data_IF_930582443454
#
_entry.id   IF_930582443454
#
_cell.length_a   1.000
_cell.length_b   1.000
_cell.length_c   1.000
_cell.angle_alpha   90.00
_cell.angle_beta   90.00
_cell.angle_gamma   90.00
#
_symmetry.space_group_name_H-M   'P 1'
#
loop_
_entity.id
_entity.type
_entity.pdbx_description
1 polymer ?
#
# COMPACT_ATOMS: atom_id res chain seq x y z
N UNK A 1 -7.26 10.54 -12.19
CA UNK A 1 -8.46 10.44 -11.25
C UNK A 1 -7.60 10.26 -10.24
N UNK A 2 -8.26 11.25 -9.15
CA UNK A 2 -7.47 11.62 -7.72
C UNK A 2 -8.43 10.87 -6.54
N UNK A 3 -7.75 9.72 -6.11
CA UNK A 3 -8.38 9.38 -5.25
C UNK A 3 -8.12 9.80 -3.79
N UNK A 4 -8.72 9.68 -2.63
CA UNK A 4 -9.63 10.34 -1.55
C UNK A 4 -8.18 10.40 -0.68
N UNK A 5 -7.82 11.10 0.22
CA UNK A 5 -6.96 11.08 0.84
C UNK A 5 -7.46 10.28 2.48
N UNK A 6 -6.65 9.56 3.25
CA UNK A 6 -6.75 8.59 4.56
C UNK A 6 -7.87 9.58 5.12
N UNK A 7 -7.65 11.44 5.71
CA UNK A 7 -8.31 11.14 6.35
C UNK A 7 -9.76 11.69 6.02
N UNK A 8 -9.96 11.69 4.64
CA UNK A 8 -11.52 12.00 4.22
C UNK A 8 -12.13 10.75 3.89
N UNK A 9 -11.62 10.00 3.80
CA UNK A 9 -11.63 8.34 3.41
C UNK A 9 -13.23 7.79 4.54
N UNK A 10 -14.41 7.68 3.79
CA UNK A 10 -15.53 6.85 4.81
C UNK A 10 -15.07 5.77 4.90
N UNK A 11 -14.37 5.12 5.95
CA UNK A 11 -14.47 3.97 6.59
C UNK A 11 -14.53 4.28 8.42
N UNK A 12 -14.88 2.94 8.79
CA UNK A 12 -15.03 3.06 10.43
C UNK A 12 -13.06 3.76 10.64
N UNK A 13 -13.18 3.86 12.24
CA UNK A 13 -12.13 4.04 12.96
C UNK A 13 -10.94 3.05 13.39
N UNK A 14 -11.41 1.69 13.51
CA UNK A 14 -10.14 0.56 13.03
C UNK A 14 -10.28 0.66 11.87
N UNK A 15 -10.92 0.58 10.55
CA UNK A 15 -9.91 0.62 9.66
C UNK A 15 -8.84 1.57 9.10
N UNK A 16 -9.44 3.34 9.32
CA UNK A 16 -8.65 4.56 9.52
C UNK A 16 -7.06 3.82 10.14
N UNK A 17 -7.06 3.57 10.86
CA UNK A 17 -6.13 3.27 11.85
C UNK A 17 -5.38 1.87 11.21
N UNK A 18 -5.65 0.78 11.02
CA UNK A 18 -4.65 0.08 9.71
C UNK A 18 -4.34 0.61 8.74
N UNK A 19 -4.68 1.17 7.86
CA UNK A 19 -4.83 1.86 7.04
C UNK A 19 -3.32 3.05 7.11
N UNK A 20 -3.64 3.69 8.46
CA UNK A 20 -2.13 4.75 8.84
C UNK A 20 -1.15 3.85 8.73
N UNK A 21 -1.26 2.76 9.68
CA UNK A 21 -0.37 1.49 9.53
C UNK A 21 0.25 1.20 8.49
N UNK A 22 -0.24 0.98 7.68
CA UNK A 22 0.00 0.38 5.99
C UNK A 22 0.60 1.77 5.27
N UNK A 23 0.34 2.66 5.65
CA UNK A 23 0.92 3.59 5.24
C UNK A 23 2.72 4.44 5.45
N UNK A 24 2.23 3.99 7.07
CA UNK A 24 3.53 4.52 7.92
C UNK A 24 4.62 2.93 7.40
N UNK A 25 3.82 1.80 7.15
CA UNK A 25 5.01 0.33 6.47
C UNK A 25 5.69 1.11 5.30
N UNK A 26 5.21 1.58 4.22
CA UNK A 26 4.98 1.87 2.81
C UNK A 26 6.03 2.93 2.91
N UNK A 27 6.29 4.39 4.11
CA UNK A 27 7.09 4.98 3.86
C UNK A 27 7.93 4.25 4.42
N UNK A 28 8.53 3.75 5.24
CA UNK A 28 9.42 2.69 6.35
C UNK A 28 10.63 2.25 4.88
N UNK A 29 9.59 1.52 4.40
CA UNK A 29 10.53 0.94 2.71
C UNK A 29 10.51 1.64 2.19
N UNK A 30 10.05 3.18 1.68
CA UNK A 30 10.42 3.81 0.72
C UNK A 30 11.60 4.75 1.14
N UNK A 31 11.99 4.94 2.53
CA UNK A 31 12.68 5.75 3.15
C UNK A 31 14.41 4.84 3.27
N UNK A 32 14.19 3.72 3.57
CA UNK A 32 15.12 2.07 3.35
C UNK A 32 15.48 2.41 1.98
N UNK A 33 14.66 2.45 1.07
CA UNK A 33 14.89 2.55 -0.91
C UNK A 33 15.92 3.49 -0.68
N UNK A 34 15.40 5.22 -0.26
CA UNK A 34 16.39 6.31 -0.87
C UNK A 34 17.80 5.80 -0.20
N UNK A 35 17.54 5.14 1.21
CA UNK A 35 19.20 5.12 1.74
C UNK A 35 19.78 4.45 1.33
N UNK A 36 19.53 3.28 0.34
CA UNK A 36 20.13 2.16 -0.18
C UNK A 36 20.94 2.54 -1.25
N UNK A 37 20.17 3.80 -1.77
CA UNK A 37 20.32 4.29 -3.27
C UNK A 37 21.93 4.62 -3.11
N UNK A 38 22.74 4.51 -4.44
CA UNK A 38 24.32 4.81 -4.38
C UNK A 38 24.09 6.56 -4.12
N UNK A 39 24.76 7.00 -3.65
CA UNK A 39 25.15 8.64 -3.63
C UNK A 39 25.59 9.27 -4.49
N UNK A 40 24.86 9.15 -5.24
CA UNK A 40 24.35 10.75 -6.49
C UNK A 40 24.04 11.60 -5.16
N UNK A 41 24.46 13.14 -5.74
CA UNK A 41 24.01 14.48 -5.00
C UNK A 41 23.10 14.47 -4.60
N UNK A 42 21.95 13.87 -3.23
CA UNK A 42 21.32 13.83 -2.60
C UNK A 42 21.47 13.64 -1.47
N UNK A 43 21.04 15.23 -0.73
CA UNK A 43 21.35 15.60 0.18
C UNK A 43 20.17 14.82 1.33
N UNK A 44 20.95 15.27 3.07
CA UNK A 44 19.46 14.04 3.46
C UNK A 44 18.12 15.09 3.60
N UNK A 45 18.31 16.41 3.22
CA UNK A 45 17.13 17.55 3.17
C UNK A 45 16.23 16.95 1.79
N UNK A 46 17.12 16.64 0.53
CA UNK A 46 16.11 15.94 -0.35
C UNK A 46 15.19 14.55 0.14
N UNK A 47 15.57 13.93 0.79
CA UNK A 47 14.94 12.47 1.34
C UNK A 47 13.94 12.68 1.78
N UNK A 48 13.90 13.38 3.05
CA UNK A 48 12.84 14.04 3.71
C UNK A 48 11.46 14.54 2.64
N UNK A 49 12.08 15.56 1.61
CA UNK A 49 11.03 16.12 0.57
C UNK A 49 10.35 15.22 -0.05
N UNK A 50 11.27 13.76 -0.13
CA UNK A 50 10.98 12.53 -1.08
C UNK A 50 10.12 11.90 -0.66
N UNK A 51 10.44 11.64 0.93
CA UNK A 51 9.13 11.04 1.86
C UNK A 51 8.04 11.77 2.12
N UNK A 52 7.70 12.99 2.10
CA UNK A 52 6.91 14.20 2.04
C UNK A 52 5.61 14.03 1.12
N UNK A 53 6.71 14.06 0.05
CA UNK A 53 5.96 13.72 -1.52
C UNK A 53 5.21 12.49 -1.45
N UNK A 54 6.11 11.31 -0.95
CA UNK A 54 5.56 9.94 -1.46
C UNK A 54 4.30 9.72 -0.17
N UNK A 55 4.22 10.17 0.43
CA UNK A 55 2.99 10.53 1.60
C UNK A 55 1.46 11.25 0.81
N UNK A 56 2.24 12.52 0.69
CA UNK A 56 1.15 12.78 -0.21
C UNK A 56 0.45 12.36 -1.65
N UNK A 57 1.37 11.40 -2.10
CA UNK A 57 1.15 10.95 -3.08
C UNK A 57 0.17 9.59 -3.13
N UNK A 58 -0.19 8.86 -2.09
CA UNK A 58 -0.85 8.22 -1.15
C UNK A 58 -2.29 8.51 -1.41
N UNK A 59 -3.26 7.87 -2.09
CA UNK A 59 -4.65 7.95 -2.32
C UNK A 59 -5.47 6.58 -2.30
N UNK A 60 -7.04 6.60 -1.76
CA UNK A 60 -7.57 5.25 -1.64
C UNK A 60 -9.06 5.51 -2.22
N UNK A 61 -9.29 4.22 -3.01
CA UNK A 61 -10.60 4.95 -3.95
C UNK A 61 -11.38 3.45 -3.05
N UNK A 62 -12.46 3.44 -2.67
CA UNK A 62 -14.06 3.03 -1.96
C UNK A 62 -14.44 2.52 -3.24
N UNK A 63 -13.80 1.05 -3.06
CA UNK A 63 -15.15 0.49 -4.19
C UNK A 63 -16.20 -0.99 -3.19
N UNK A 64 -17.10 -1.01 -4.10
CA UNK A 64 -17.90 -2.22 -2.81
C UNK A 64 -17.51 -3.46 -2.40
N UNK A 65 -16.27 -4.38 -3.10
CA UNK A 65 -15.69 -5.30 -2.23
C UNK A 65 -14.08 -4.44 -1.65
N UNK A 66 -13.88 -3.79 -2.58
CA UNK A 66 -12.59 -3.32 -1.79
C UNK A 66 -12.00 -1.81 -1.47
N UNK A 67 -11.56 -1.61 -0.80
CA UNK A 67 -10.76 -0.38 -1.06
C UNK A 67 -9.09 -0.34 -1.77
N UNK A 68 -9.43 0.68 -3.00
CA UNK A 68 -7.95 0.47 -3.41
C UNK A 68 -6.91 1.76 -3.03
N UNK A 69 -6.02 0.99 -2.67
CA UNK A 69 -4.65 1.82 -2.90
C UNK A 69 -3.92 2.02 -3.76
N UNK A 70 -3.90 3.58 -3.87
CA UNK A 70 -3.10 4.15 -5.06
C UNK A 70 -2.19 4.94 -4.96
N UNK A 71 -0.72 4.39 -5.41
CA UNK A 71 0.38 5.43 -5.07
C UNK A 71 0.45 6.89 -6.87
N UNK A 72 0.69 7.66 -6.18
CA UNK A 72 0.17 8.73 -7.59
C UNK A 72 1.99 8.89 -7.38
N UNK A 73 2.71 8.61 -8.23
CA UNK A 73 3.82 9.71 -8.36
C UNK A 73 3.83 11.27 -8.71
N UNK A 74 4.31 12.18 -7.86
CA UNK A 74 3.90 13.29 -8.16
C UNK A 74 4.62 14.59 -9.17
N UNK A 75 5.86 13.76 -9.76
CA UNK A 75 6.59 14.26 -10.96
C UNK A 75 6.15 13.52 -12.20
N UNK A 76 5.18 12.46 -12.13
CA UNK A 76 4.86 12.26 -13.58
C UNK A 76 3.82 11.40 -13.41
N UNK A 77 2.53 11.97 -14.42
CA UNK A 77 1.22 11.94 -14.37
C UNK A 77 0.84 10.20 -14.13
N UNK A 78 1.60 9.17 -13.89
CA UNK A 78 1.44 7.72 -14.13
C UNK A 78 1.08 7.71 -12.36
N UNK A 79 -0.17 7.06 -12.22
CA UNK A 79 -0.58 6.80 -10.63
C UNK A 79 -0.86 5.11 -10.75
N UNK A 80 -0.09 4.29 -10.17
CA UNK A 80 -0.05 2.91 -10.24
C UNK A 80 -0.99 2.48 -8.67
N UNK A 81 -1.23 1.22 -8.86
CA UNK A 81 -2.24 0.92 -7.98
C UNK A 81 -1.50 -0.21 -6.99
N UNK A 82 -0.89 0.20 -5.67
CA UNK A 82 -0.15 -0.61 -4.49
C UNK A 82 -0.81 -1.89 -4.38
N UNK A 83 -2.15 -2.02 -3.65
CA UNK A 83 -2.44 -3.18 -3.28
C UNK A 83 -4.53 -3.14 -3.34
N UNK A 84 -5.20 -4.24 -3.38
CA UNK A 84 -6.53 -3.62 -2.60
C UNK A 84 -6.85 -4.34 -1.26
N UNK A 85 -7.51 -3.73 -0.50
CA UNK A 85 -8.09 -4.01 0.85
C UNK A 85 -9.75 -4.87 0.70
N UNK A 86 -9.31 -6.00 1.32
CA UNK A 86 -10.90 -6.27 1.26
C UNK A 86 -11.98 -6.44 2.25
N UNK A 87 -13.17 -6.03 1.70
CA UNK A 87 -14.25 -5.49 2.67
C UNK A 87 -15.50 -6.43 2.40
N UNK A 88 -15.41 -7.15 1.52
CA UNK A 88 -16.70 -7.79 1.49
C UNK A 88 -16.53 -9.06 0.56
N UNK A 89 -15.52 -9.19 -0.33
CA UNK A 89 -15.63 -10.95 -1.03
C UNK A 89 -15.32 -11.57 -0.02
N UNK A 90 -15.98 -13.03 -0.15
CA UNK A 90 -16.28 -13.64 0.73
C UNK A 90 -15.17 -15.07 0.62
N UNK A 91 -14.35 -14.57 -0.24
CA UNK A 91 -13.42 -15.44 -0.57
C UNK A 91 -11.53 -15.13 0.43
N UNK A 92 -12.13 -14.03 1.08
CA UNK A 92 -11.15 -13.08 1.63
C UNK A 92 -12.02 -12.74 2.94
N UNK A 93 -10.85 -12.83 4.14
CA UNK A 93 -11.14 -11.96 5.32
C UNK A 93 -11.33 -10.39 5.04
N UNK A 94 -12.37 -9.79 6.16
CA UNK A 94 -11.65 -8.40 6.29
C UNK A 94 -10.57 -7.96 6.29
N UNK A 95 -9.82 -7.24 5.91
CA UNK A 95 -8.90 -6.87 5.82
C UNK A 95 -7.53 -7.23 5.09
N UNK A 96 -7.98 -8.24 4.82
CA UNK A 96 -6.87 -8.98 3.79
C UNK A 96 -6.25 -8.32 2.32
N UNK A 97 -5.08 -8.15 2.17
CA UNK A 97 -4.44 -7.44 1.15
C UNK A 97 -4.12 -8.31 -0.14
N UNK A 98 -4.77 -7.90 -0.79
CA UNK A 98 -4.67 -8.05 -1.97
C UNK A 98 -3.91 -7.52 -3.11
N UNK A 99 -3.00 -8.20 -3.89
CA UNK A 99 -2.08 -7.77 -4.90
C UNK A 99 -2.94 -7.08 -6.09
N UNK A 100 -2.71 -6.29 -6.57
CA UNK A 100 -2.80 -5.93 -8.10
C UNK A 100 -2.53 -6.46 -9.15
N UNK A 101 -3.67 -7.03 -9.55
CA UNK A 101 -3.39 -7.74 -11.17
C UNK A 101 -3.22 -6.66 -12.62
N UNK A 102 -4.51 -5.99 -12.16
CA UNK A 102 -4.54 -4.13 -12.47
C UNK A 102 -4.82 -3.49 -12.42
N UNK A 103 -5.50 -2.47 -12.37
CA UNK A 103 -5.82 -0.90 -12.10
C UNK A 103 -6.88 -1.27 -11.41
N UNK A 104 -7.71 -2.10 -11.89
CA UNK A 104 -9.23 -2.11 -11.15
C UNK A 104 -9.63 -3.25 -10.60
N UNK A 105 -8.65 -4.48 -11.06
CA UNK A 105 -8.89 -5.75 -10.16
C UNK A 105 -7.85 -6.41 -9.34
N UNK A 106 -7.97 -6.66 -8.13
CA UNK A 106 -6.76 -7.80 -7.67
C UNK A 106 -6.50 -9.44 -8.36
N UNK A 107 -5.46 -9.48 -7.79
CA UNK A 107 -4.92 -11.17 -8.10
C UNK A 107 -6.27 -11.66 -7.25
N UNK A 108 -6.95 -12.41 -7.13
CA UNK A 108 -7.93 -13.12 -6.64
C UNK A 108 -7.47 -14.78 -6.10
N UNK A 109 -5.88 -15.03 -6.25
CA UNK A 109 -5.32 -16.39 -5.66
C UNK A 109 -5.38 -16.34 -4.28
N UNK A 110 -4.75 -15.65 -3.90
CA UNK A 110 -4.25 -15.81 -2.23
C UNK A 110 -4.35 -14.27 -1.01
N UNK A 111 -4.65 -14.48 -0.29
CA UNK A 111 -4.05 -12.80 0.42
C UNK A 111 -2.69 -12.87 0.83
N UNK A 112 -2.37 -11.69 0.95
CA UNK A 112 -0.66 -11.50 1.16
C UNK A 112 -0.67 -10.92 2.37
N UNK A 113 -1.46 -11.68 3.76
CA UNK A 113 -1.53 -11.12 4.86
C UNK A 113 -3.09 -10.20 4.86
N UNK A 114 -3.20 -9.63 6.59
CA UNK A 114 -4.09 -8.81 6.66
C UNK A 114 -3.86 -7.53 7.37
N UNK A 115 -4.19 -6.67 7.08
CA UNK A 115 -3.74 -5.01 7.81
C UNK A 115 -4.22 -5.05 9.12
N UNK A 116 -4.94 -5.94 9.91
CA UNK A 116 -5.32 -5.74 11.12
C UNK A 116 -4.50 -7.38 12.00
N UNK A 117 -3.35 -7.78 11.24
CA UNK A 117 -2.62 -9.23 11.63
C UNK A 117 -1.24 -8.71 11.35
N UNK A 118 -0.67 -10.26 10.99
CA UNK A 118 0.38 -9.79 10.32
C UNK A 118 0.68 -9.73 8.85
N UNK A 119 1.60 -8.73 8.13
CA UNK A 119 1.72 -8.82 6.69
C UNK A 119 2.76 -7.93 6.49
N UNK A 120 3.48 -8.14 5.06
CA UNK A 120 4.63 -7.41 4.96
C UNK A 120 4.49 -6.84 3.33
N UNK A 121 4.92 -5.72 3.34
CA UNK A 121 4.90 -5.20 2.04
C UNK A 121 5.80 -4.40 1.80
N UNK A 122 5.96 -3.83 0.46
CA UNK A 122 7.03 -3.19 -0.31
C UNK A 122 6.40 -1.66 -0.48
N UNK A 123 6.72 -0.15 -0.77
CA UNK A 123 6.42 0.67 -1.18
C UNK A 123 6.01 0.95 -2.81
N UNK A 124 6.14 -0.33 -3.52
CA UNK A 124 6.22 -0.77 -4.93
C UNK A 124 4.68 -1.33 -5.04
N UNK A 125 4.44 -2.09 -3.77
CA UNK A 125 3.07 -3.31 -3.74
C UNK A 125 3.20 -3.84 -2.92
N UNK A 126 2.12 -4.68 -3.08
CA UNK A 126 2.04 -6.29 -1.80
C UNK A 126 2.58 -7.11 -2.59
N UNK A 127 3.27 -7.94 -1.58
CA UNK A 127 4.96 -9.18 -2.48
C UNK A 127 3.79 -9.95 -3.18
N UNK A 128 4.55 -10.33 -3.97
CA UNK A 128 4.70 -11.92 -4.71
C UNK A 128 4.17 -13.03 -3.74
N UNK A 129 3.40 -13.79 -4.25
CA UNK A 129 3.64 -15.46 -3.82
C UNK A 129 5.35 -15.96 -3.90
N UNK A 130 6.25 -15.83 -3.06
CA UNK A 130 7.16 -16.58 -3.16
C UNK A 130 7.33 -17.55 -2.22
N UNK A 131 7.83 -18.32 -1.52
CA UNK A 131 8.27 -19.60 -0.63
C UNK A 131 8.91 -18.55 0.59
N UNK A 132 9.77 -17.74 0.70
CA UNK A 132 9.58 -16.34 1.67
C UNK A 132 8.91 -15.43 2.07
N UNK A 133 7.70 -15.66 1.30
CA UNK A 133 6.86 -14.39 1.58
C UNK A 133 5.45 -15.32 2.30
N UNK A 134 5.30 -16.17 1.57
CA UNK A 134 3.91 -17.36 2.38
C UNK A 134 4.01 -17.66 3.56
N UNK A 135 5.61 -17.59 4.09
CA UNK A 135 5.45 -17.89 6.12
C UNK A 135 4.74 -16.65 6.84
N UNK A 136 4.25 -15.27 6.50
CA UNK A 136 3.32 -14.82 7.46
C UNK A 136 2.15 -14.83 7.08
N UNK A 137 2.10 -15.87 6.15
CA UNK A 137 0.26 -16.05 6.11
C UNK A 137 -0.27 -17.14 6.60
N UNK A 138 0.68 -17.90 7.28
CA UNK A 138 0.64 -19.18 7.92
C UNK A 138 0.77 -18.94 9.60
N UNK A 139 0.68 -18.16 10.26
CA UNK A 139 0.62 -17.75 11.59
C UNK A 139 -0.81 -18.15 12.08
#
# INVERSE_FOLDING_TARGET
MVGTELNYLQVDDKMKAALFGLETKMLFDFDQFLRNLPVGNHSAESREEQSKKYIKGIAYEMGYKYIKVICNNLNNESSHVHSFINLTNENFNYGDILKAEGFNKPAVNKARGNIFEHYRITHTGALYLTARNTKCITA
#
